data_IF_957438919372
#
_entry.id   IF_957438919372
#
_cell.length_a   1.000
_cell.length_b   1.000
_cell.length_c   1.000
_cell.angle_alpha   90.00
_cell.angle_beta   90.00
_cell.angle_gamma   90.00
#
_symmetry.space_group_name_H-M   'P 1'
#
loop_
_entity.id
_entity.type
_entity.pdbx_description
1 polymer ?
#
# COMPACT_ATOMS: atom_id res chain seq x y z
N UNK A 1 1.93 -8.92 -13.69
CA UNK A 1 3.17 -8.29 -13.27
C UNK A 1 3.13 -8.58 -12.01
N UNK A 2 4.24 -8.62 -11.43
CA UNK A 2 4.56 -8.89 -9.54
C UNK A 2 3.97 -7.42 -9.42
N UNK A 3 3.65 -7.86 -8.34
CA UNK A 3 4.13 -6.25 -7.30
C UNK A 3 4.60 -6.07 -7.07
N UNK A 4 5.75 -6.71 -6.91
CA UNK A 4 7.09 -5.75 -6.13
C UNK A 4 8.13 -4.64 -7.22
N UNK A 5 7.71 -5.25 -8.59
CA UNK A 5 8.12 -4.28 -9.41
C UNK A 5 7.60 -2.93 -9.23
N UNK A 6 6.01 -2.82 -9.23
CA UNK A 6 5.55 -1.68 -8.95
C UNK A 6 5.76 -1.11 -8.15
N UNK A 7 5.90 -1.65 -6.99
CA UNK A 7 6.46 -0.99 -5.69
C UNK A 7 7.91 -0.13 -5.74
N UNK A 8 8.67 -0.81 -6.19
CA UNK A 8 9.98 -0.42 -6.36
C UNK A 8 9.64 0.82 -7.44
N UNK A 9 9.10 0.91 -8.91
CA UNK A 9 8.55 2.38 -9.39
C UNK A 9 8.10 3.37 -8.22
N UNK A 10 7.05 2.88 -7.09
CA UNK A 10 6.79 3.79 -6.04
C UNK A 10 7.55 4.15 -5.70
N UNK A 11 8.91 3.81 -5.09
CA UNK A 11 10.11 4.43 -4.35
C UNK A 11 10.72 5.27 -5.54
N UNK A 12 10.80 4.96 -6.83
CA UNK A 12 11.34 6.23 -8.00
C UNK A 12 10.66 7.38 -8.14
N UNK A 13 9.31 6.89 -7.74
CA UNK A 13 8.52 8.34 -8.11
C UNK A 13 8.57 8.74 -7.15
N UNK A 14 8.85 8.60 -5.66
CA UNK A 14 8.66 9.38 -4.29
C UNK A 14 9.98 10.44 -4.42
N UNK A 15 10.48 10.00 -5.20
CA UNK A 15 12.34 10.26 -5.51
C UNK A 15 12.45 11.49 -6.32
N UNK A 16 11.50 11.45 -7.54
CA UNK A 16 11.66 12.41 -8.33
C UNK A 16 10.78 13.06 -8.33
N UNK A 17 10.89 14.63 -8.46
CA UNK A 17 10.50 15.92 -8.73
C UNK A 17 10.06 15.87 -10.32
N UNK A 18 10.62 15.79 -10.94
CA UNK A 18 10.12 16.26 -12.59
C UNK A 18 9.31 15.66 -12.88
N UNK A 19 8.39 16.27 -13.36
CA UNK A 19 7.24 15.64 -14.08
C UNK A 19 7.36 14.65 -15.38
N UNK A 20 8.02 15.02 -16.31
CA UNK A 20 8.40 14.18 -17.16
C UNK A 20 8.91 12.93 -16.62
N UNK A 21 10.08 13.19 -15.87
CA UNK A 21 10.53 11.95 -15.35
C UNK A 21 9.91 10.95 -14.84
N UNK A 22 8.70 11.34 -14.10
CA UNK A 22 7.57 11.03 -13.16
C UNK A 22 6.29 10.18 -14.58
N UNK A 23 6.01 10.87 -15.92
CA UNK A 23 5.14 10.40 -16.22
C UNK A 23 6.39 8.87 -17.33
N UNK A 24 7.70 8.80 -17.16
CA UNK A 24 8.47 7.68 -17.90
C UNK A 24 8.52 6.99 -16.99
N UNK A 25 8.78 7.01 -15.92
CA UNK A 25 8.65 5.84 -14.70
C UNK A 25 7.53 5.21 -14.59
N UNK A 26 6.42 5.87 -14.81
CA UNK A 26 4.90 5.23 -14.46
C UNK A 26 4.74 4.37 -16.18
N UNK A 27 5.00 5.02 -17.35
CA UNK A 27 5.14 3.96 -18.67
C UNK A 27 5.76 2.73 -18.10
N UNK A 28 6.66 2.40 -17.92
CA UNK A 28 7.47 1.41 -18.04
C UNK A 28 6.57 0.40 -17.52
N UNK A 29 6.17 0.21 -16.25
CA UNK A 29 5.48 -1.29 -15.86
C UNK A 29 3.66 -1.01 -17.05
N UNK A 30 3.11 0.10 -16.99
CA UNK A 30 2.36 -0.19 -17.99
C UNK A 30 2.09 -0.62 -19.46
N UNK A 31 3.96 -0.70 -19.79
CA UNK A 31 4.13 -1.37 -21.19
C UNK A 31 4.15 -2.80 -20.82
N UNK A 32 4.44 -3.41 -19.96
CA UNK A 32 4.69 -4.68 -19.53
C UNK A 32 3.13 -5.42 -18.79
N UNK A 33 2.45 -5.07 -18.76
CA UNK A 33 0.65 -5.28 -18.67
C UNK A 33 -0.04 -5.72 -20.03
N UNK A 34 -0.61 -6.83 -19.97
CA UNK A 34 -1.07 -7.81 -21.05
C UNK A 34 -2.50 -7.65 -20.98
N UNK A 35 -3.25 -7.10 -19.97
CA UNK A 35 -4.53 -7.02 -19.74
C UNK A 35 -5.31 -5.94 -19.41
N UNK A 36 -6.26 -4.89 -19.55
CA UNK A 36 -7.24 -4.15 -19.27
C UNK A 36 -7.31 -4.05 -17.51
N UNK A 37 -7.91 -5.36 -17.59
CA UNK A 37 -7.96 -5.13 -15.77
C UNK A 37 -6.89 -4.99 -14.81
N UNK A 38 -5.89 -5.64 -15.13
CA UNK A 38 -4.69 -5.30 -14.31
C UNK A 38 -4.07 -3.50 -14.74
N UNK A 39 -4.37 -2.96 -15.90
CA UNK A 39 -3.94 -1.53 -15.68
C UNK A 39 -4.95 -0.94 -15.02
N UNK A 40 -6.03 -1.07 -15.30
CA UNK A 40 -7.40 -0.25 -13.95
C UNK A 40 -6.90 -0.63 -12.75
N UNK A 41 -6.76 -1.83 -11.90
CA UNK A 41 -6.21 -1.96 -10.75
C UNK A 41 -4.45 -1.56 -10.69
N UNK A 42 -3.89 -1.21 -11.40
CA UNK A 42 -2.72 -0.42 -11.01
C UNK A 42 -3.09 1.16 -11.09
N UNK A 43 -3.84 1.34 -11.37
CA UNK A 43 -4.41 2.68 -11.85
C UNK A 43 -4.76 3.41 -10.62
N UNK A 44 -5.51 1.91 -9.93
CA UNK A 44 -6.60 2.39 -8.85
C UNK A 44 -5.18 2.41 -7.36
N UNK A 45 -3.91 1.50 -7.16
CA UNK A 45 -3.17 1.69 -6.37
C UNK A 45 -2.15 2.65 -6.35
N UNK A 46 -2.16 3.01 -7.95
CA UNK A 46 -1.03 4.03 -7.90
C UNK A 46 -2.06 5.43 -7.20
N UNK A 47 -3.45 5.11 -7.14
CA UNK A 47 -4.27 6.33 -6.42
C UNK A 47 -4.32 6.19 -4.99
N UNK A 48 -3.55 4.83 -4.22
CA UNK A 48 -4.00 4.37 -3.05
C UNK A 48 -5.10 3.84 -2.66
N UNK A 49 -6.30 3.60 -3.80
CA UNK A 49 -7.11 2.90 -4.12
C UNK A 49 -7.25 1.78 -4.52
N UNK A 50 -8.15 0.97 -3.88
CA UNK A 50 -8.54 -0.81 -4.57
C UNK A 50 -10.21 -0.33 -4.55
N UNK A 51 -11.12 0.43 -4.84
CA UNK A 51 -12.34 0.92 -5.47
C UNK A 51 -12.10 2.28 -6.29
N UNK A 52 -13.39 2.42 -6.94
CA UNK A 52 -13.77 4.11 -7.59
C UNK A 52 -14.29 4.02 -6.30
N UNK A 53 -14.69 6.12 -6.29
CA UNK A 53 -15.07 6.73 -5.47
C UNK A 53 -16.66 6.69 -5.37
N UNK A 54 -17.48 6.35 -5.96
CA UNK A 54 -19.04 5.81 -5.92
C UNK A 54 -19.23 4.56 -5.48
N UNK A 55 -17.95 3.98 -5.32
CA UNK A 55 -18.07 2.36 -3.95
C UNK A 55 -17.63 2.71 -2.70
N UNK A 56 -18.99 2.86 -1.67
CA UNK A 56 -18.02 3.27 -0.24
C UNK A 56 -17.62 1.81 0.48
N UNK A 57 -16.30 2.16 0.02
CA UNK A 57 -15.37 0.52 0.49
C UNK A 57 -14.66 1.33 2.04
N UNK A 58 -14.89 1.32 2.59
CA UNK A 58 -13.71 1.72 3.63
C UNK A 58 -12.52 0.22 4.31
N UNK A 59 -11.38 0.53 4.30
CA UNK A 59 -10.53 -0.36 4.75
C UNK A 59 -10.92 -0.56 6.49
N UNK A 60 -11.30 0.12 7.19
CA UNK A 60 -11.87 -0.15 8.74
C UNK A 60 -11.07 -1.03 9.51
N UNK A 61 -9.82 -0.20 9.28
CA UNK A 61 -8.74 -0.73 10.31
C UNK A 61 -8.19 0.82 10.84
N UNK A 62 -8.01 0.58 12.41
CA UNK A 62 -7.15 1.46 13.17
C UNK A 62 -5.69 1.45 13.23
N UNK A 63 -5.10 2.84 13.51
CA UNK A 63 -3.75 2.76 13.59
C UNK A 63 -3.59 0.76 14.09
N UNK A 64 -3.60 0.87 15.42
CA UNK A 64 -3.38 -0.16 16.51
C UNK A 64 -3.95 -1.62 16.40
N UNK A 65 -4.99 -1.61 14.90
CA UNK A 65 -5.09 -2.64 14.01
C UNK A 65 -4.10 -3.31 13.11
N UNK A 66 -3.83 -2.14 12.41
CA UNK A 66 -2.53 -1.99 11.17
C UNK A 66 -1.17 -2.59 12.07
N UNK A 67 -0.86 -2.03 13.23
CA UNK A 67 0.10 -1.98 13.77
C UNK A 67 0.29 -4.09 14.42
N UNK A 68 -1.36 -4.30 14.84
CA UNK A 68 -1.69 -6.03 15.00
C UNK A 68 -0.84 -6.69 13.93
N UNK A 69 -1.86 -6.34 13.12
CA UNK A 69 -1.16 -7.02 11.57
C UNK A 69 0.23 -7.23 11.07
N UNK A 70 1.04 -5.78 10.95
CA UNK A 70 2.75 -5.60 11.06
C UNK A 70 3.33 -6.84 12.20
N UNK A 71 2.59 -6.53 13.57
CA UNK A 71 3.47 -7.68 14.38
C UNK A 71 3.40 -8.88 14.01
N UNK A 72 2.14 -9.78 13.45
CA UNK A 72 2.20 -10.75 13.43
C UNK A 72 2.83 -11.36 12.15
N UNK A 73 3.09 -10.72 11.09
CA UNK A 73 3.72 -10.92 9.83
C UNK A 73 5.41 -10.58 10.22
N UNK A 74 5.47 -10.18 11.07
CA UNK A 74 7.20 -9.48 11.57
C UNK A 74 7.54 -10.67 12.63
N UNK A 75 6.91 -11.26 12.96
CA UNK A 75 6.86 -12.15 14.79
C UNK A 75 7.35 -10.98 15.23
N UNK A 76 6.74 -10.03 15.34
CA UNK A 76 7.16 -8.79 16.78
C UNK A 76 5.87 -9.01 17.72
N UNK A 77 6.25 -7.46 18.49
CA UNK A 77 5.17 -7.21 19.14
C UNK A 77 4.14 -5.81 18.81
N UNK A 78 3.00 -6.13 18.84
CA UNK A 78 2.37 -4.60 18.73
C UNK A 78 3.32 -3.43 19.26
N UNK A 79 4.21 -3.25 19.98
CA UNK A 79 4.08 -2.64 21.19
C UNK A 79 5.47 -1.71 20.14
N UNK A 80 6.12 -3.15 20.29
CA UNK A 80 7.38 -2.56 19.74
C UNK A 80 7.35 -1.90 17.92
N UNK A 81 6.00 -2.31 16.98
CA UNK A 81 5.58 -1.95 16.05
C UNK A 81 5.18 -0.18 16.11
N UNK A 82 4.85 0.21 17.14
CA UNK A 82 3.77 1.46 17.72
C UNK A 82 5.06 2.85 17.96
N UNK A 83 6.09 1.99 18.95
CA UNK A 83 7.03 2.72 19.53
C UNK A 83 8.14 2.95 17.96
N UNK A 84 8.37 2.09 17.04
CA UNK A 84 9.11 2.37 15.79
C UNK A 84 8.22 3.64 15.02
N UNK A 85 6.68 3.42 14.59
CA UNK A 85 6.13 4.29 13.95
C UNK A 85 5.89 5.53 14.96
N UNK A 86 6.35 5.89 16.39
CA UNK A 86 6.14 7.15 17.15
C UNK A 86 7.99 7.95 16.24
N UNK A 87 8.77 7.18 15.82
CA UNK A 87 10.17 7.26 15.46
C UNK A 87 9.87 7.55 14.19
N UNK A 88 9.51 7.00 13.69
CA UNK A 88 9.61 7.06 11.64
C UNK A 88 8.60 8.48 11.77
N UNK A 89 6.77 8.03 12.05
CA UNK A 89 6.22 8.76 11.78
C UNK A 89 5.31 8.10 10.67
N UNK A 90 5.53 7.05 9.90
CA UNK A 90 5.06 6.41 8.97
C UNK A 90 4.87 4.96 8.88
N UNK A 91 3.66 4.35 8.62
CA UNK A 91 3.54 2.68 9.52
C UNK A 91 3.85 2.09 8.19
N UNK A 92 4.18 2.38 6.84
CA UNK A 92 4.75 2.00 5.89
C UNK A 92 6.59 1.71 6.10
N UNK A 93 6.99 2.64 6.15
CA UNK A 93 8.10 2.38 6.98
C UNK A 93 9.11 1.85 7.82
N UNK A 94 7.60 1.63 9.07
CA UNK A 94 7.88 0.53 10.44
C UNK A 94 7.31 -0.95 9.62
N UNK A 95 6.46 -0.85 8.90
CA UNK A 95 6.25 -1.98 7.64
C UNK A 95 7.61 -2.97 7.02
N UNK A 96 8.19 -1.88 6.55
CA UNK A 96 9.64 -1.84 5.33
C UNK A 96 10.34 -2.50 6.24
N UNK A 97 11.33 -1.78 7.53
CA UNK A 97 11.85 -2.44 8.21
C UNK A 97 12.32 -3.59 8.80
N UNK A 98 10.57 -4.03 9.67
CA UNK A 98 10.13 -4.98 10.05
C UNK A 98 10.37 -6.13 9.41
N UNK A 99 10.29 -6.16 8.03
CA UNK A 99 9.68 -7.43 7.26
C UNK A 99 11.07 -7.57 6.40
N UNK A 100 11.89 -6.66 6.55
CA UNK A 100 13.38 -6.69 6.01
C UNK A 100 14.30 -7.42 7.29
N UNK A 101 13.83 -7.04 8.48
CA UNK A 101 14.83 -8.05 9.37
C UNK A 101 14.35 -9.49 9.90
N UNK A 102 12.39 -9.48 9.37
CA UNK A 102 12.25 -10.68 9.58
C UNK A 102 12.78 -11.70 8.39
N UNK A 103 13.68 -11.43 7.34
CA UNK A 103 14.09 -11.98 6.07
C UNK A 103 13.24 -12.83 5.39
N UNK A 104 13.41 -13.93 4.72
CA UNK A 104 13.13 -14.51 3.85
C UNK A 104 11.49 -14.58 3.49
N UNK A 105 11.44 -13.87 2.38
CA UNK A 105 10.11 -13.52 1.64
C UNK A 105 9.41 -14.94 1.12
N UNK A 106 8.06 -15.27 1.66
CA UNK A 106 7.43 -16.39 1.27
C UNK A 106 6.60 -16.94 0.18
N UNK A 107 6.73 -15.63 -0.69
CA UNK A 107 6.38 -15.65 -2.10
C UNK A 107 6.54 -14.56 -3.00
N UNK A 108 5.93 -14.60 -4.45
CA UNK A 108 5.97 -13.01 -4.73
C UNK A 108 4.62 -12.81 -5.51
N UNK A 109 3.85 -11.92 -5.13
CA UNK A 109 2.37 -11.96 -4.99
C UNK A 109 2.26 -10.50 -6.53
N UNK A 110 1.56 -11.12 -7.12
CA UNK A 110 1.41 -10.17 -8.78
C UNK A 110 0.36 -9.00 -7.90
N UNK A 111 0.41 -7.90 -9.11
CA UNK A 111 -0.54 -6.53 -8.78
C UNK A 111 -1.80 -7.13 -8.60
N UNK A 112 -2.26 -8.16 -9.12
CA UNK A 112 -3.77 -8.73 -8.69
C UNK A 112 -4.14 -9.58 -7.67
N UNK A 113 -3.27 -10.07 -7.07
CA UNK A 113 -3.36 -10.86 -6.03
C UNK A 113 -3.47 -9.55 -4.79
N UNK A 114 -2.46 -8.55 -4.86
CA UNK A 114 -2.63 -7.35 -3.56
C UNK A 114 -3.49 -6.73 -3.79
N UNK A 115 -4.08 -6.43 -5.13
CA UNK A 115 -5.37 -5.37 -4.98
C UNK A 115 -6.39 -6.35 -4.35
N UNK A 116 -6.93 -7.55 -4.91
CA UNK A 116 -7.61 -8.42 -4.58
C UNK A 116 -7.43 -8.67 -3.05
N UNK A 117 -6.37 -8.92 -2.55
CA UNK A 117 -6.19 -9.09 -1.53
C UNK A 117 -6.87 -7.76 -0.08
N UNK A 118 -6.35 -6.66 -0.62
CA UNK A 118 -6.52 -4.94 -0.10
C UNK A 118 -8.00 -4.71 -0.20
N UNK A 119 -8.66 -5.55 -1.41
CA UNK A 119 -10.10 -5.61 -1.40
C UNK A 119 -11.50 -5.92 -0.73
N UNK A 120 -10.43 -7.47 -0.42
CA UNK A 120 -11.20 -8.39 0.26
C UNK A 120 -11.57 -7.70 1.79
N UNK A 121 -10.33 -6.87 2.32
CA UNK A 121 -9.94 -6.81 3.48
C UNK A 121 -11.09 -5.42 3.62
N UNK A 122 -10.98 -4.91 2.38
CA UNK A 122 -12.13 -3.50 3.07
C UNK A 122 -13.67 -4.22 3.19
N UNK A 123 -13.85 -5.60 2.35
CA UNK A 123 -15.44 -6.23 1.75
C UNK A 123 -15.46 -6.42 3.38
N UNK A 124 -14.52 -6.88 4.34
CA UNK A 124 -14.59 -7.96 5.44
C UNK A 124 -15.69 -7.02 6.44
N UNK A 125 -16.55 -7.67 6.83
CA UNK A 125 -17.71 -7.19 7.74
C UNK A 125 -18.73 -7.92 8.57
N UNK A 126 -18.96 -7.56 9.96
CA UNK A 126 -20.05 -8.68 10.90
C UNK A 126 -19.00 -8.89 12.13
N UNK A 127 -19.36 -9.49 13.00
CA UNK A 127 -18.69 -10.59 13.79
C UNK A 127 -17.86 -10.57 13.33
N UNK A 128 -16.41 -10.24 14.32
CA UNK A 128 -15.42 -10.81 14.01
C UNK A 128 -14.92 -10.15 12.94
N UNK A 129 -14.86 -9.33 12.50
CA UNK A 129 -14.41 -8.90 10.87
C UNK A 129 -13.09 -7.70 11.26
N UNK A 130 -12.66 -8.03 12.77
CA UNK A 130 -11.40 -6.97 13.34
C UNK A 130 -10.56 -8.13 13.21
N UNK A 131 -10.57 -9.01 13.40
CA UNK A 131 -9.45 -10.22 13.73
C UNK A 131 -9.32 -11.05 12.46
N UNK A 132 -10.33 -11.05 11.65
CA UNK A 132 -10.11 -11.50 9.95
C UNK A 132 -9.07 -10.29 9.00
N UNK A 133 -9.80 -9.45 9.37
CA UNK A 133 -8.54 -8.11 8.64
C UNK A 133 -7.39 -7.93 9.11
N UNK A 134 -7.31 -8.09 10.61
CA UNK A 134 -5.86 -8.24 11.02
C UNK A 134 -5.02 -9.59 9.81
N UNK A 135 -5.60 -11.01 10.21
CA UNK A 135 -4.74 -11.87 9.80
C UNK A 135 -4.59 -11.91 7.99
N UNK A 136 -5.63 -11.05 7.49
CA UNK A 136 -5.72 -11.05 5.92
C UNK A 136 -4.43 -10.01 5.50
N UNK A 137 -4.19 -8.65 6.86
CA UNK A 137 -3.05 -8.36 5.93
C UNK A 137 -1.79 -8.61 6.49
N UNK A 138 -1.96 -9.40 7.64
CA UNK A 138 -0.74 -10.10 8.03
C UNK A 138 0.02 -10.95 7.19
N UNK A 139 -1.40 -11.83 6.68
CA UNK A 139 -0.75 -13.27 5.04
C UNK A 139 -0.57 -12.66 3.97
N UNK A 140 -0.81 -11.30 3.10
CA UNK A 140 -0.54 -10.26 2.53
C UNK A 140 1.11 -9.89 2.42
N UNK A 141 1.27 -9.48 3.67
CA UNK A 141 2.72 -8.92 4.22
C UNK A 141 4.07 -9.89 4.09
N UNK A 142 3.28 -11.00 4.95
CA UNK A 142 4.46 -12.03 4.45
C UNK A 142 4.99 -12.95 3.06
N UNK A 143 3.89 -12.57 2.42
CA UNK A 143 4.27 -12.97 1.05
C UNK A 143 5.04 -11.94 0.22
N UNK A 144 5.49 -10.64 0.84
CA UNK A 144 5.96 -9.38 0.00
C UNK A 144 7.36 -9.02 0.63
N UNK A 145 8.29 -8.46 -0.07
CA UNK A 145 9.33 -8.03 0.41
C UNK A 145 9.76 -6.31 0.60
N UNK A 146 10.65 -5.83 1.63
CA UNK A 146 10.08 -4.91 2.52
C UNK A 146 9.83 -3.45 1.82
N UNK A 147 9.93 -3.21 0.61
CA UNK A 147 9.68 -2.19 -0.48
C UNK A 147 8.15 -2.60 -0.71
N UNK A 148 7.48 -4.00 -1.48
CA UNK A 148 6.38 -3.94 -1.47
C UNK A 148 5.46 -3.88 -0.32
N UNK A 149 5.58 -4.68 1.11
CA UNK A 149 5.21 -4.40 2.77
C UNK A 149 5.15 -2.42 2.90
N UNK A 150 6.17 -1.80 3.05
CA UNK A 150 5.61 -0.50 2.77
C UNK A 150 4.53 0.12 1.89
N UNK A 151 4.41 -0.17 0.67
CA UNK A 151 3.73 0.40 -0.24
C UNK A 151 2.03 -0.44 -0.04
N UNK A 152 2.04 -2.01 0.31
CA UNK A 152 0.60 -2.38 0.97
C UNK A 152 0.48 -1.84 2.36
N UNK A 153 0.82 -1.44 3.09
CA UNK A 153 0.81 -0.74 4.24
C UNK A 153 -0.12 0.83 4.30
N UNK A 154 0.93 1.40 2.63
CA UNK A 154 0.49 3.19 2.97
C UNK A 154 -0.47 3.08 2.15
N UNK A 155 -0.81 1.94 1.18
CA UNK A 155 -2.03 1.79 -0.14
C UNK A 155 -3.35 1.92 0.94
N UNK A 156 -3.25 0.84 2.09
CA UNK A 156 -4.45 0.59 3.22
C UNK A 156 -4.49 1.57 4.11
N UNK A 157 -3.58 2.14 4.43
CA UNK A 157 -4.08 3.41 5.42
C UNK A 157 -4.35 4.12 4.77
N UNK A 158 -3.72 4.98 3.38
CA UNK A 158 -4.50 5.90 2.52
C UNK A 158 -5.64 6.02 1.84
N UNK A 159 -6.07 4.87 1.64
CA UNK A 159 -7.33 4.89 1.44
C UNK A 159 -8.32 4.77 2.15
N UNK A 160 -7.87 5.12 3.88
CA UNK A 160 -8.79 5.80 4.89
C UNK A 160 -8.22 6.89 4.98
N UNK A 161 -7.89 7.87 3.98
CA UNK A 161 -7.43 9.37 4.13
C UNK A 161 -8.54 10.18 2.70
N UNK A 162 -10.14 10.17 3.81
CA UNK A 162 -10.82 11.09 3.30
C UNK A 162 -10.98 12.35 3.69
N UNK A 163 -10.20 12.77 3.43
CA UNK A 163 -10.50 14.37 2.87
C UNK A 163 -9.93 15.24 4.87
N UNK A 164 -8.52 15.52 4.89
CA UNK A 164 -7.80 16.27 5.56
C UNK A 164 -6.85 16.71 4.70
N UNK A 165 -7.00 17.60 4.39
CA UNK A 165 -5.76 18.73 4.00
C UNK A 165 -4.66 18.74 3.75
N UNK A 166 -4.04 19.00 2.57
CA UNK A 166 -2.44 19.59 1.89
C UNK A 166 -2.06 18.33 2.54
N UNK A 167 -1.11 17.90 1.28
CA UNK A 167 0.59 17.43 0.96
C UNK A 167 0.39 17.21 -0.24
N UNK A 168 -0.62 16.59 -1.06
CA UNK A 168 -0.26 16.16 -2.58
C UNK A 168 -1.01 17.15 -3.42
N UNK A 169 -0.29 18.41 -3.18
CA UNK A 169 -0.58 19.47 -4.38
C UNK A 169 0.42 19.25 -5.85
N UNK A 170 -0.36 18.50 -6.90
CA UNK A 170 0.40 18.94 -7.71
C UNK A 170 0.23 20.18 -8.22
N UNK A 171 1.35 20.48 -8.32
CA UNK A 171 1.75 22.26 -8.36
C UNK A 171 0.87 22.81 -8.98
N UNK A 172 -0.11 23.35 -8.27
CA UNK A 172 -1.11 24.68 -8.61
C UNK A 172 -0.40 26.03 -9.20
N UNK A 173 0.86 25.77 -10.16
CA UNK A 173 1.40 26.86 -10.98
C UNK A 173 1.61 26.90 -11.93
N UNK A 174 1.62 26.70 -12.88
CA UNK A 174 1.62 26.91 -14.41
C UNK A 174 0.61 26.88 -15.72
N UNK A 175 -0.34 27.30 -15.77
CA UNK A 175 -0.98 27.41 -17.01
C UNK A 175 -2.04 28.43 -16.40
N UNK A 176 -1.44 29.37 -16.15
CA UNK A 176 -2.73 30.73 -16.72
C UNK A 176 -1.92 31.90 -17.83
N UNK A 177 -2.68 31.67 -18.62
CA UNK A 177 -2.41 32.37 -20.38
C UNK A 177 -3.58 32.16 -20.62
#
# INVERSE_FOLDING_TARGET
MEFARLAHTFEELERTNSRLALIELLTEPFRLVEGPEEIKRICYLVQGRVAPFFEALEMGMAEKTVARSIALAAHTTPEDVLQRYATLGDMGLVAEQLRQEAGTVLGALSVDEVFLGLRAIAQTAGKGAIEQKIARLADLLTQVDGVSAKYVVRILVLATWHIRSKNWSFSKNGYAT
#
